data_IF_941734409983
#
_entry.id   IF_941734409983
#
_cell.length_a   1.000
_cell.length_b   1.000
_cell.length_c   1.000
_cell.angle_alpha   90.00
_cell.angle_beta   90.00
_cell.angle_gamma   90.00
#
_symmetry.space_group_name_H-M   'P 1'
#
loop_
_entity.id
_entity.type
_entity.pdbx_description
1 polymer ?
#
# COMPACT_ATOMS: atom_id res chain seq x y z
N UNK A 1 -46.42 -12.87 -57.37
CA UNK A 1 -45.30 -11.74 -56.49
C UNK A 1 -43.83 -12.06 -57.01
N UNK A 2 -43.46 -10.96 -57.70
CA UNK A 2 -41.70 -10.92 -57.52
C UNK A 2 -41.03 -11.67 -57.99
N UNK A 3 -40.54 -12.00 -59.09
CA UNK A 3 -39.56 -10.92 -59.89
C UNK A 3 -37.95 -11.07 -59.45
N UNK A 4 -37.56 -11.91 -60.13
CA UNK A 4 -37.03 -11.73 -61.46
C UNK A 4 -35.10 -11.42 -61.10
N UNK A 5 -34.04 -12.19 -61.52
CA UNK A 5 -33.02 -11.59 -61.70
C UNK A 5 -32.45 -11.14 -62.98
N UNK A 6 -31.68 -10.20 -63.11
CA UNK A 6 -30.65 -9.90 -64.73
C UNK A 6 -30.36 -9.00 -64.70
N UNK A 7 -29.02 -9.09 -65.14
CA UNK A 7 -27.27 -8.14 -64.94
C UNK A 7 -27.06 -7.60 -66.54
N UNK A 8 -26.63 -6.70 -66.79
CA UNK A 8 -25.70 -5.52 -67.77
C UNK A 8 -26.60 -4.17 -68.04
N UNK A 9 -25.81 -2.97 -68.12
CA UNK A 9 -24.40 -2.74 -69.16
C UNK A 9 -23.53 -1.48 -68.51
N UNK A 10 -22.77 -1.80 -69.30
CA UNK A 10 -21.94 -0.36 -69.11
C UNK A 10 -22.23 1.16 -68.55
N UNK A 11 -21.06 2.43 -68.29
CA UNK A 11 -20.51 3.25 -68.61
C UNK A 11 -19.17 3.05 -68.30
N UNK A 12 -18.15 3.61 -69.66
CA UNK A 12 -16.86 4.01 -69.42
C UNK A 12 -16.96 5.74 -69.82
N UNK A 13 -16.07 5.89 -69.21
CA UNK A 13 -14.89 6.29 -68.47
C UNK A 13 -14.33 7.38 -67.97
N UNK A 14 -13.14 7.84 -67.56
CA UNK A 14 -12.28 7.53 -67.82
C UNK A 14 -10.86 7.28 -66.91
N UNK A 15 -9.49 6.82 -67.51
CA UNK A 15 -8.44 6.94 -66.99
C UNK A 15 -7.92 8.19 -66.95
N UNK A 16 -6.31 8.68 -66.04
CA UNK A 16 -4.79 7.91 -66.33
C UNK A 16 -3.92 7.10 -65.22
N UNK A 17 -3.61 6.35 -64.78
CA UNK A 17 -2.01 6.20 -64.12
C UNK A 17 -1.97 6.78 -63.40
N UNK A 18 -0.37 6.18 -61.88
CA UNK A 18 0.50 5.20 -62.56
C UNK A 18 0.78 4.22 -61.52
N UNK A 19 1.15 3.44 -61.76
CA UNK A 19 1.98 2.40 -61.09
C UNK A 19 3.50 2.36 -60.94
N UNK A 20 4.52 1.47 -60.52
CA UNK A 20 4.60 0.76 -60.23
C UNK A 20 5.37 0.31 -58.71
N UNK A 21 5.33 -0.27 -57.73
CA UNK A 21 6.47 -1.35 -56.98
C UNK A 21 7.73 0.08 -55.98
N UNK A 22 7.53 -1.10 -55.04
CA UNK A 22 8.83 -0.89 -54.28
C UNK A 22 8.39 -2.15 -52.92
N UNK A 23 9.06 -3.37 -52.93
CA UNK A 23 8.95 -4.21 -51.17
C UNK A 23 9.93 -3.72 -50.96
N UNK A 24 10.11 -3.75 -48.93
CA UNK A 24 10.38 -4.21 -48.53
C UNK A 24 9.86 -4.19 -46.72
N UNK A 25 10.62 -5.54 -46.44
CA UNK A 25 10.03 -5.90 -45.24
C UNK A 25 9.46 -4.87 -43.50
N UNK A 26 8.94 -5.67 -43.40
CA UNK A 26 8.35 -4.95 -41.48
C UNK A 26 9.07 -4.93 -40.91
N UNK A 27 9.78 -4.09 -40.10
CA UNK A 27 10.48 -4.24 -38.65
C UNK A 27 9.89 -4.79 -37.69
N UNK A 28 10.54 -5.95 -37.26
CA UNK A 28 10.34 -6.58 -36.15
C UNK A 28 11.43 -6.18 -35.10
N UNK A 29 10.79 -5.19 -33.86
CA UNK A 29 11.34 -4.89 -32.88
C UNK A 29 10.52 -4.46 -31.96
N UNK A 30 10.55 -5.04 -30.69
CA UNK A 30 9.70 -4.91 -29.49
C UNK A 30 11.08 -5.06 -28.22
N UNK A 31 11.95 -5.08 -28.61
CA UNK A 31 12.76 -5.10 -27.61
C UNK A 31 12.70 -3.83 -26.45
N UNK A 32 13.17 -4.33 -24.93
CA UNK A 32 12.58 -3.92 -24.46
C UNK A 32 13.97 -3.10 -23.89
N UNK A 33 13.76 -1.69 -24.13
CA UNK A 33 14.97 -0.44 -23.17
C UNK A 33 14.59 0.55 -23.59
N UNK A 34 13.25 1.30 -22.89
CA UNK A 34 13.30 2.96 -22.82
C UNK A 34 13.26 3.57 -21.72
N UNK A 35 13.63 4.03 -20.79
CA UNK A 35 13.29 4.79 -19.26
C UNK A 35 11.99 5.60 -19.75
N UNK A 36 11.19 5.71 -18.70
CA UNK A 36 9.88 6.75 -18.79
C UNK A 36 9.72 8.08 -18.45
N UNK A 37 11.24 8.98 -19.02
CA UNK A 37 11.53 10.15 -18.95
C UNK A 37 11.20 10.98 -20.40
N UNK A 38 9.72 11.28 -20.23
CA UNK A 38 9.15 12.35 -21.58
C UNK A 38 7.39 12.98 -20.25
N UNK A 39 7.85 12.96 -19.48
CA UNK A 39 6.34 13.66 -18.40
C UNK A 39 6.53 15.09 -17.95
N UNK A 40 7.91 15.73 -18.21
CA UNK A 40 8.04 16.97 -17.78
C UNK A 40 7.44 18.06 -18.72
N UNK A 41 7.32 17.63 -19.60
CA UNK A 41 6.64 18.23 -20.85
C UNK A 41 5.06 18.09 -20.71
N UNK A 42 4.55 17.79 -19.71
CA UNK A 42 2.87 17.50 -19.22
C UNK A 42 2.30 18.23 -18.02
N UNK A 43 3.72 18.82 -17.34
CA UNK A 43 3.75 19.12 -16.25
C UNK A 43 3.85 20.76 -15.99
N UNK A 44 4.73 20.98 -17.64
CA UNK A 44 4.87 22.82 -18.02
C UNK A 44 4.24 23.38 -18.14
N UNK A 45 2.72 22.79 -18.99
CA UNK A 45 1.23 23.36 -19.18
C UNK A 45 0.68 23.66 -17.93
N UNK A 46 0.62 23.26 -16.64
CA UNK A 46 0.07 23.70 -15.47
C UNK A 46 1.24 24.82 -14.85
N UNK A 47 2.07 24.57 -14.91
CA UNK A 47 3.35 25.24 -14.27
C UNK A 47 3.27 26.83 -14.95
N UNK A 48 3.22 26.90 -16.44
CA UNK A 48 3.10 27.89 -17.53
C UNK A 48 1.36 28.99 -17.08
N UNK A 49 0.46 28.31 -16.51
CA UNK A 49 -0.79 28.94 -16.15
C UNK A 49 -0.74 29.30 -14.61
N UNK A 50 0.41 29.25 -13.76
CA UNK A 50 0.30 29.40 -12.45
C UNK A 50 1.33 30.78 -12.31
N UNK A 51 2.44 30.65 -12.84
CA UNK A 51 3.23 31.82 -13.16
C UNK A 51 2.80 33.31 -13.93
N UNK A 52 1.84 33.69 -13.86
CA UNK A 52 0.84 35.03 -13.75
C UNK A 52 -0.19 35.38 -12.70
N UNK A 53 0.26 35.58 -10.96
CA UNK A 53 -0.53 35.93 -10.43
C UNK A 53 0.12 36.27 -8.88
N UNK A 54 1.36 36.51 -9.28
CA UNK A 54 2.06 36.87 -8.20
C UNK A 54 2.69 38.56 -8.03
N UNK A 55 1.41 38.97 -7.37
CA UNK A 55 2.17 40.53 -6.75
C UNK A 55 1.72 40.70 -5.51
N UNK A 56 2.17 41.22 -4.59
CA UNK A 56 1.53 41.44 -3.13
C UNK A 56 0.81 40.82 -2.16
N UNK A 57 1.77 40.04 -1.51
CA UNK A 57 1.30 39.74 -0.45
C UNK A 57 2.29 39.81 0.82
N UNK A 58 3.45 40.74 0.70
CA UNK A 58 4.45 40.94 2.00
C UNK A 58 3.77 42.08 2.89
N UNK A 59 4.19 41.98 4.41
CA UNK A 59 3.76 42.28 5.11
C UNK A 59 3.10 42.24 6.45
N UNK A 60 2.40 40.94 7.01
CA UNK A 60 2.21 40.48 8.16
C UNK A 60 2.85 39.62 8.91
N UNK A 61 4.43 40.15 9.21
CA UNK A 61 5.52 39.06 9.94
C UNK A 61 5.89 40.70 11.01
N UNK A 62 5.50 41.33 11.84
CA UNK A 62 5.65 42.24 12.61
C UNK A 62 4.77 42.28 13.75
N UNK A 63 5.09 42.35 15.07
CA UNK A 63 4.76 42.26 16.26
C UNK A 63 4.17 40.76 16.56
N UNK A 64 4.71 40.22 17.44
CA UNK A 64 4.43 38.84 18.16
C UNK A 64 5.22 39.24 19.70
N UNK A 65 5.09 40.26 20.38
CA UNK A 65 5.42 40.41 21.67
C UNK A 65 4.42 41.10 22.31
N UNK A 66 4.13 41.69 23.90
CA UNK A 66 4.23 40.85 25.12
C UNK A 66 3.06 40.67 25.94
N UNK A 67 2.66 39.82 26.74
CA UNK A 67 2.35 40.16 28.56
C UNK A 67 1.76 38.45 29.10
N UNK A 68 1.82 39.14 30.60
CA UNK A 68 1.95 38.07 31.39
C UNK A 68 0.32 37.23 31.84
N UNK A 69 0.46 35.77 32.55
CA UNK A 69 0.34 35.16 33.50
C UNK A 69 -1.13 35.92 34.15
N UNK A 70 -1.90 35.12 34.28
CA UNK A 70 -2.41 35.11 36.18
C UNK A 70 -3.31 33.61 36.12
N UNK A 71 -2.00 32.36 36.86
CA UNK A 71 -2.98 31.32 37.35
C UNK A 71 -3.65 31.45 38.62
N UNK A 72 -4.78 30.07 38.34
CA UNK A 72 -5.88 29.75 39.24
C UNK A 72 -5.51 28.01 39.83
N UNK A 73 -4.73 27.97 40.87
CA UNK A 73 -4.62 26.77 41.12
C UNK A 73 -5.90 25.94 41.78
N UNK A 74 -5.97 24.21 41.56
CA UNK A 74 -6.88 23.48 42.16
C UNK A 74 -6.00 22.67 42.43
N UNK A 75 -6.63 22.17 44.09
CA UNK A 75 -5.82 21.56 45.20
C UNK A 75 -5.70 20.28 44.71
N UNK A 76 -4.12 19.62 45.14
CA UNK A 76 -3.13 18.87 44.88
C UNK A 76 -4.16 16.84 44.79
N UNK A 77 -3.67 16.08 43.78
CA UNK A 77 -3.57 14.54 44.25
C UNK A 77 -2.02 14.35 44.65
N UNK A 78 -1.78 13.61 45.56
CA UNK A 78 -0.50 12.57 45.71
C UNK A 78 0.30 12.37 44.61
N UNK A 79 1.45 12.65 44.70
CA UNK A 79 2.33 12.11 43.74
C UNK A 79 2.88 10.99 43.61
N UNK A 80 2.30 10.60 41.72
CA UNK A 80 3.13 9.49 41.33
C UNK A 80 4.75 9.59 41.14
N UNK A 81 5.31 8.46 41.74
CA UNK A 81 6.59 8.34 41.81
C UNK A 81 6.93 9.15 39.73
N UNK A 82 7.40 10.06 40.17
CA UNK A 82 8.28 10.61 38.66
C UNK A 82 9.63 10.28 38.61
N UNK A 83 9.19 9.06 37.13
CA UNK A 83 10.30 8.40 36.35
C UNK A 83 11.01 10.22 36.41
N UNK A 84 12.58 10.00 36.14
CA UNK A 84 13.34 10.99 35.91
C UNK A 84 13.40 11.83 34.29
N UNK A 85 12.74 13.41 34.74
CA UNK A 85 12.40 13.30 32.87
C UNK A 85 13.42 13.00 31.95
N UNK A 86 14.41 13.26 32.38
CA UNK A 86 16.12 12.87 31.35
C UNK A 86 15.46 11.74 30.60
N UNK A 87 15.31 10.57 31.40
CA UNK A 87 14.87 9.23 30.95
C UNK A 87 13.91 9.03 29.97
N UNK A 88 12.73 10.21 30.17
CA UNK A 88 11.75 9.66 29.20
C UNK A 88 12.37 10.38 27.97
N UNK A 89 13.22 11.33 27.96
CA UNK A 89 13.25 12.11 26.55
C UNK A 89 14.17 10.88 25.86
N UNK A 90 15.44 10.39 26.62
CA UNK A 90 16.23 9.73 25.75
C UNK A 90 15.50 8.74 25.44
N UNK A 91 14.24 8.27 25.94
CA UNK A 91 13.61 6.76 25.68
C UNK A 91 12.80 7.21 24.65
N UNK A 92 12.09 8.22 24.48
CA UNK A 92 11.36 8.57 23.52
C UNK A 92 11.85 9.09 21.34
N UNK A 93 13.19 9.42 22.35
CA UNK A 93 14.50 9.43 20.72
C UNK A 93 14.61 7.85 20.52
N UNK A 94 14.51 6.91 21.26
CA UNK A 94 15.46 5.55 20.56
C UNK A 94 14.55 4.91 20.21
N UNK A 95 12.98 5.31 20.93
CA UNK A 95 12.04 4.65 20.22
C UNK A 95 11.48 4.73 18.84
N UNK A 96 11.66 6.14 18.67
CA UNK A 96 11.65 6.68 17.37
C UNK A 96 12.73 6.56 16.21
N UNK A 97 13.89 6.04 16.81
CA UNK A 97 15.09 5.54 15.84
C UNK A 97 15.34 4.22 15.94
N UNK A 98 14.49 3.63 16.46
CA UNK A 98 13.77 2.35 16.16
C UNK A 98 12.45 2.41 14.98
N UNK A 99 11.81 3.26 15.32
CA UNK A 99 10.40 3.36 14.04
C UNK A 99 10.67 3.89 13.11
N UNK A 100 11.93 4.80 13.37
CA UNK A 100 12.57 5.55 11.42
C UNK A 100 13.83 4.13 11.01
N UNK A 101 13.63 3.22 11.55
CA UNK A 101 14.83 2.23 10.68
C UNK A 101 13.29 1.41 9.98
N UNK A 102 12.28 1.59 10.16
CA UNK A 102 11.37 1.11 9.00
C UNK A 102 10.95 1.80 7.94
N UNK A 103 11.60 2.98 8.26
CA UNK A 103 10.92 3.98 7.19
C UNK A 103 11.89 4.49 6.05
N UNK A 104 11.40 4.44 4.72
CA UNK A 104 11.64 5.29 3.39
C UNK A 104 11.58 6.27 3.09
N UNK A 105 12.41 7.37 3.18
CA UNK A 105 12.35 9.27 2.71
C UNK A 105 12.78 9.28 0.93
N UNK A 106 11.89 10.08 0.71
CA UNK A 106 12.30 10.74 -0.98
C UNK A 106 13.57 11.62 -0.17
N UNK A 107 14.20 11.63 -1.48
CA UNK A 107 15.04 12.75 -1.62
C UNK A 107 14.78 14.35 -1.96
N UNK A 108 14.52 15.58 -1.33
CA UNK A 108 14.32 16.47 -1.49
C UNK A 108 14.35 16.90 -3.05
N UNK A 109 14.09 17.51 -4.01
CA UNK A 109 13.80 18.48 -5.09
C UNK A 109 15.35 19.03 -5.67
N UNK A 110 15.87 19.93 -4.04
CA UNK A 110 17.08 20.32 -4.53
C UNK A 110 18.42 19.72 -4.62
N UNK A 111 18.63 18.07 -4.22
CA UNK A 111 19.31 17.42 -4.28
C UNK A 111 20.27 16.97 -3.09
N UNK A 112 19.89 17.60 -2.11
CA UNK A 112 20.41 17.60 -0.63
C UNK A 112 20.51 16.30 -0.05
N UNK A 113 21.44 15.53 0.26
CA UNK A 113 21.14 14.08 0.95
C UNK A 113 20.67 14.73 1.80
N UNK A 114 19.58 14.25 1.83
CA UNK A 114 19.32 14.18 3.69
C UNK A 114 19.87 13.22 4.46
N UNK A 115 20.26 13.33 5.33
CA UNK A 115 21.55 12.66 6.19
C UNK A 115 20.93 11.10 6.86
N UNK A 116 19.93 10.39 6.20
CA UNK A 116 19.33 9.13 6.93
C UNK A 116 18.27 9.48 7.67
N UNK A 117 18.08 11.05 8.34
CA UNK A 117 17.32 11.46 9.20
C UNK A 117 15.88 11.90 9.03
N UNK A 118 15.01 11.76 9.82
CA UNK A 118 13.35 11.62 9.75
C UNK A 118 13.46 13.12 10.11
N UNK A 119 13.08 14.23 9.21
CA UNK A 119 12.94 16.08 9.31
C UNK A 119 11.68 15.85 10.53
N UNK A 120 10.61 14.96 10.10
CA UNK A 120 9.67 15.22 11.34
C UNK A 120 9.42 14.81 12.31
N UNK A 121 10.57 13.89 12.62
CA UNK A 121 11.01 13.42 14.07
C UNK A 121 10.87 14.20 15.63
N UNK A 122 11.20 15.41 15.86
CA UNK A 122 10.57 16.40 16.76
C UNK A 122 9.28 16.80 16.64
N UNK A 123 8.52 16.33 15.65
CA UNK A 123 6.56 16.26 15.79
C UNK A 123 6.13 14.94 16.83
N UNK A 124 6.89 14.26 16.68
CA UNK A 124 6.74 12.98 17.41
C UNK A 124 7.03 12.66 18.83
N UNK A 125 8.49 13.09 18.82
CA UNK A 125 8.90 12.93 20.60
C UNK A 125 8.21 13.44 21.24
N UNK A 126 6.71 14.86 21.35
CA UNK A 126 5.79 15.12 22.31
C UNK A 126 5.02 13.54 22.15
N UNK A 127 4.69 13.18 21.08
CA UNK A 127 3.83 12.12 21.75
C UNK A 127 4.08 10.95 21.82
N UNK A 128 5.10 10.35 22.12
CA UNK A 128 5.67 8.89 22.46
C UNK A 128 5.88 9.67 24.03
N UNK A 129 6.53 10.62 24.55
CA UNK A 129 7.27 11.30 26.05
C UNK A 129 5.25 10.74 26.61
N UNK A 130 4.71 11.52 25.99
CA UNK A 130 3.10 11.61 26.06
C UNK A 130 2.45 9.50 26.97
N UNK A 131 2.72 9.10 25.59
CA UNK A 131 2.42 7.59 25.97
C UNK A 131 3.53 6.87 26.96
N UNK A 132 4.72 7.29 27.14
CA UNK A 132 5.59 6.79 28.01
C UNK A 132 4.88 7.42 29.72
N UNK A 133 5.00 8.35 29.40
CA UNK A 133 4.24 8.80 30.99
C UNK A 133 3.01 8.22 31.78
N UNK A 134 2.17 7.50 30.53
CA UNK A 134 0.93 6.79 30.90
C UNK A 134 1.21 5.08 31.14
N UNK A 135 2.35 5.09 30.90
CA UNK A 135 2.84 3.96 30.71
C UNK A 135 2.19 2.25 30.20
N UNK A 136 1.99 2.85 28.81
CA UNK A 136 1.71 2.17 27.89
C UNK A 136 1.74 1.93 26.35
N UNK A 137 1.81 1.04 25.76
CA UNK A 137 2.52 0.92 24.67
C UNK A 137 2.11 1.64 23.69
N UNK A 138 3.35 1.86 23.12
CA UNK A 138 3.62 2.90 22.16
C UNK A 138 2.49 2.56 20.69
N UNK A 139 1.67 3.63 21.11
CA UNK A 139 0.72 3.47 19.57
C UNK A 139 0.94 4.07 18.54
N UNK A 140 0.97 3.48 17.02
CA UNK A 140 1.01 3.86 15.88
C UNK A 140 0.17 3.90 15.09
N UNK A 141 -0.43 4.77 13.91
CA UNK A 141 -1.48 4.54 13.20
C UNK A 141 -1.27 4.46 11.96
N UNK A 142 -1.62 3.95 10.98
CA UNK A 142 -1.45 3.73 9.66
C UNK A 142 -2.56 3.48 9.00
N UNK A 143 -3.09 5.13 8.07
CA UNK A 143 -4.54 4.74 7.19
C UNK A 143 -3.79 3.61 6.17
N UNK A 144 -4.15 2.88 5.88
CA UNK A 144 -3.60 1.53 4.63
C UNK A 144 -4.74 0.40 4.94
N UNK A 145 -4.21 -0.51 4.33
CA UNK A 145 -5.25 -1.64 4.15
C UNK A 145 -6.93 -1.57 3.45
N UNK A 146 -6.80 -0.72 2.65
CA UNK A 146 -8.46 -0.43 2.28
C UNK A 146 -9.03 -2.02 1.49
N UNK A 147 -8.93 -2.47 0.50
CA UNK A 147 -9.53 -3.40 0.06
C UNK A 147 -8.30 -4.08 -1.87
N UNK A 148 -8.24 -5.36 -1.69
CA UNK A 148 -7.71 -5.69 -3.14
C UNK A 148 -8.11 -4.72 -4.76
N UNK A 149 -7.35 -4.27 -4.92
CA UNK A 149 -7.52 -3.45 -6.54
C UNK A 149 -8.84 -4.12 -7.20
N UNK A 150 -9.60 -3.23 -7.19
CA UNK A 150 -10.87 -3.09 -8.53
C UNK A 150 -10.53 -4.24 -9.94
N UNK A 151 -8.91 -4.22 -10.16
CA UNK A 151 -8.47 -4.76 -11.58
C UNK A 151 -7.76 -6.07 -10.84
N UNK A 152 -8.79 -6.83 -10.89
CA UNK A 152 -8.72 -8.37 -10.42
C UNK A 152 -7.89 -9.26 -11.84
N UNK A 153 -7.41 -8.82 -12.94
CA UNK A 153 -7.12 -9.17 -14.34
C UNK A 153 -6.35 -8.84 -14.49
N UNK A 154 -5.59 -7.67 -14.21
CA UNK A 154 -4.39 -7.19 -14.42
C UNK A 154 -2.85 -7.25 -13.48
N UNK A 155 -3.72 -7.10 -12.07
CA UNK A 155 -3.03 -6.35 -10.79
C UNK A 155 -2.64 -7.00 -9.71
N UNK A 156 -3.92 -7.84 -9.03
CA UNK A 156 -4.17 -8.44 -7.87
C UNK A 156 -4.34 -10.04 -8.50
N UNK A 157 -4.07 -10.94 -7.73
CA UNK A 157 -4.39 -12.21 -7.52
C UNK A 157 -5.65 -12.62 -7.04
N UNK A 158 -6.70 -11.89 -6.54
CA UNK A 158 -7.86 -12.25 -6.01
C UNK A 158 -8.24 -10.68 -5.17
N UNK A 159 -9.42 -10.49 -4.14
CA UNK A 159 -10.43 -10.37 -3.60
C UNK A 159 -9.68 -9.83 -1.71
N UNK A 160 -8.89 -11.27 -1.45
CA UNK A 160 -8.34 -11.52 0.01
C UNK A 160 -7.38 -10.85 -0.11
N UNK A 161 -7.15 -10.82 1.10
CA UNK A 161 -5.17 -10.63 1.80
C UNK A 161 -4.62 -11.79 1.06
N UNK A 162 -3.30 -11.46 0.79
CA UNK A 162 -2.40 -12.46 -0.13
C UNK A 162 -1.06 -12.45 0.42
N UNK A 163 -0.08 -13.09 0.07
CA UNK A 163 1.30 -13.00 0.68
C UNK A 163 1.76 -11.39 0.86
N UNK A 164 1.47 -10.77 -0.10
CA UNK A 164 1.93 -9.35 0.11
C UNK A 164 1.14 -8.16 1.56
N UNK A 165 0.01 -9.26 1.75
CA UNK A 165 -0.78 -8.64 3.01
C UNK A 165 0.13 -9.26 4.20
N UNK A 166 0.36 -10.54 4.52
CA UNK A 166 0.74 -11.42 5.52
C UNK A 166 2.25 -10.74 5.91
N UNK A 167 3.08 -10.60 4.62
CA UNK A 167 4.56 -9.92 4.83
C UNK A 167 4.48 -8.87 5.49
N UNK A 168 3.55 -7.57 5.35
CA UNK A 168 3.50 -6.10 5.60
C UNK A 168 2.86 -6.52 7.21
N UNK A 169 2.50 -7.12 7.52
CA UNK A 169 1.59 -7.41 8.67
C UNK A 169 2.82 -7.86 9.68
N UNK A 170 3.28 -8.85 8.97
CA UNK A 170 4.79 -9.08 9.74
C UNK A 170 5.71 -7.95 10.38
N UNK A 171 6.12 -7.36 8.98
CA UNK A 171 6.99 -6.18 9.17
C UNK A 171 6.53 -5.00 10.00
N UNK A 172 5.48 -4.99 10.20
CA UNK A 172 4.77 -3.88 10.93
C UNK A 172 4.66 -4.25 12.41
N UNK A 173 4.05 -5.85 12.64
CA UNK A 173 4.34 -6.25 13.92
C UNK A 173 6.11 -6.68 14.54
N UNK A 174 6.84 -7.05 13.42
CA UNK A 174 8.37 -6.82 13.88
C UNK A 174 9.15 -5.38 14.00
N UNK A 175 8.30 -4.74 14.05
CA UNK A 175 8.63 -2.94 14.18
C UNK A 175 8.04 -2.60 15.91
N UNK A 176 6.98 -3.35 16.76
CA UNK A 176 6.19 -3.52 17.26
C UNK A 176 7.19 -3.96 18.07
N UNK A 177 7.70 -5.54 18.09
CA UNK A 177 8.64 -6.72 18.67
C UNK A 177 9.77 -5.51 18.96
N UNK A 178 10.78 -4.81 17.85
CA UNK A 178 12.25 -4.26 18.16
C UNK A 178 11.78 -2.99 19.24
N UNK A 179 10.79 -2.55 19.33
CA UNK A 179 10.50 -1.51 20.47
C UNK A 179 10.97 -1.99 22.34
N UNK A 180 10.38 -3.17 21.60
CA UNK A 180 10.71 -4.37 23.22
C UNK A 180 12.02 -3.98 23.87
N UNK A 181 12.80 -3.66 22.90
CA UNK A 181 14.67 -3.89 22.87
C UNK A 181 14.73 -2.68 24.15
N UNK A 182 14.01 -1.41 24.47
CA UNK A 182 14.07 -0.56 24.84
C UNK A 182 13.11 -0.18 26.13
N UNK A 183 11.78 -0.54 25.60
CA UNK A 183 10.54 -0.47 26.33
C UNK A 183 10.29 -1.34 26.11
N UNK A 184 9.61 -2.03 27.47
CA UNK A 184 9.30 -3.36 27.80
C UNK A 184 7.59 -3.86 27.09
N UNK A 185 7.22 -2.72 27.30
CA UNK A 185 5.59 -2.96 26.22
C UNK A 185 5.69 -2.46 25.29
N UNK A 186 6.55 -2.20 24.70
CA UNK A 186 6.58 -2.32 22.80
C UNK A 186 5.84 -1.20 22.06
N UNK A 187 5.63 -1.91 20.96
CA UNK A 187 4.54 -0.83 20.60
C UNK A 187 3.42 -1.65 20.10
N UNK A 188 2.34 -0.77 19.22
CA UNK A 188 1.11 -1.15 18.74
C UNK A 188 0.89 -0.60 17.88
N UNK A 189 0.72 -1.05 16.59
CA UNK A 189 0.48 -0.17 15.31
C UNK A 189 -1.34 -0.92 15.27
N UNK A 190 -2.07 0.26 14.99
CA UNK A 190 -3.44 0.54 14.59
C UNK A 190 -3.62 0.87 13.26
N UNK A 191 -3.86 -0.60 12.53
CA UNK A 191 -4.10 -0.17 11.04
C UNK A 191 -5.54 0.96 10.69
N UNK A 192 -5.81 2.16 10.57
CA UNK A 192 -6.76 2.53 10.02
C UNK A 192 -7.53 2.45 8.80
N UNK A 193 -8.10 1.45 8.58
CA UNK A 193 -8.47 1.13 7.13
C UNK A 193 -9.34 1.81 6.44
N UNK A 194 -8.78 2.54 5.92
CA UNK A 194 -9.61 3.30 4.97
C UNK A 194 -10.45 2.46 3.86
N UNK A 195 -10.81 1.45 4.28
CA UNK A 195 -12.05 0.08 3.68
C UNK A 195 -13.24 0.98 2.94
N UNK A 196 -13.68 1.39 3.94
CA UNK A 196 -15.15 1.97 4.35
C UNK A 196 -15.30 3.44 3.54
N UNK A 197 -14.00 4.14 3.16
CA UNK A 197 -14.15 5.51 3.07
C UNK A 197 -13.98 5.81 1.16
N UNK A 198 -13.18 5.04 0.78
CA UNK A 198 -13.30 5.11 -0.82
C UNK A 198 -13.79 3.79 -1.90
N UNK A 199 -14.19 2.64 -0.99
CA UNK A 199 -14.54 1.61 -2.20
C UNK A 199 -15.93 1.68 -2.86
N UNK A 200 -16.66 2.57 -3.06
CA UNK A 200 -17.95 3.01 -3.59
C UNK A 200 -17.30 4.05 -4.28
N UNK A 201 -16.70 4.77 -4.03
CA UNK A 201 -15.72 5.85 -5.38
C UNK A 201 -15.05 4.89 -6.32
N UNK A 202 -14.42 3.64 -5.50
CA UNK A 202 -13.83 2.90 -7.15
C UNK A 202 -14.15 1.74 -7.53
N UNK A 203 -15.93 1.36 -6.97
CA UNK A 203 -16.40 0.58 -7.66
C UNK A 203 -16.20 -0.74 -6.73
N UNK A 204 -15.97 -0.96 -5.84
CA UNK A 204 -15.92 -1.92 -4.65
C UNK A 204 -17.19 -2.21 -3.93
N UNK A 205 -17.80 -3.28 -3.54
CA UNK A 205 -18.20 -3.29 -2.76
C UNK A 205 -18.43 -3.45 -1.39
N UNK A 206 -19.31 -3.08 -0.36
CA UNK A 206 -19.03 -2.89 0.81
C UNK A 206 -19.37 -4.38 1.97
N UNK A 207 -19.27 -5.63 1.18
CA UNK A 207 -18.96 -7.13 1.17
C UNK A 207 -17.87 -7.39 1.33
N UNK A 208 -16.98 -6.74 -0.70
CA UNK A 208 -15.64 -7.29 -0.44
C UNK A 208 -14.49 -6.33 0.72
N UNK A 209 -14.94 -5.06 0.61
CA UNK A 209 -13.94 -4.29 1.56
C UNK A 209 -14.25 -4.64 3.11
N UNK A 210 -15.49 -5.42 3.46
CA UNK A 210 -15.34 -6.53 4.93
C UNK A 210 -14.81 -7.71 5.02
N UNK A 211 -15.09 -8.55 3.70
CA UNK A 211 -14.32 -9.83 3.62
C UNK A 211 -12.55 -9.46 3.13
N UNK A 212 -11.99 -8.56 3.07
CA UNK A 212 -11.29 -8.23 2.51
C UNK A 212 -10.25 -7.82 4.24
N UNK A 213 -10.79 -6.67 4.97
CA UNK A 213 -11.17 -6.57 6.77
C UNK A 213 -10.40 -8.18 7.37
N UNK A 214 -12.19 -8.82 7.39
CA UNK A 214 -11.72 -9.74 7.58
C UNK A 214 -10.83 -10.65 7.95
N UNK A 215 -10.40 -11.15 6.13
CA UNK A 215 -9.21 -11.87 6.20
C UNK A 215 -8.05 -11.52 6.46
N UNK A 216 -7.82 -10.04 7.20
CA UNK A 216 -6.72 -9.36 7.73
C UNK A 216 -6.78 -9.71 9.03
N UNK A 217 -7.57 -9.67 9.93
CA UNK A 217 -8.14 -10.26 11.31
C UNK A 217 -8.04 -11.47 11.48
N UNK A 218 -8.12 -12.00 10.94
CA UNK A 218 -8.10 -13.64 10.81
C UNK A 218 -6.43 -14.35 10.03
N UNK A 219 -6.00 -13.42 9.50
CA UNK A 219 -4.71 -13.57 9.13
C UNK A 219 -3.49 -13.14 10.70
N UNK A 220 -3.76 -11.61 10.99
CA UNK A 220 -3.39 -11.21 11.83
C UNK A 220 -3.25 -12.18 13.39
N UNK A 221 -4.39 -13.18 13.48
CA UNK A 221 -4.93 -14.23 14.85
C UNK A 221 -3.93 -15.28 13.99
N UNK A 222 -4.22 -15.93 12.96
CA UNK A 222 -3.55 -17.19 12.94
C UNK A 222 -2.03 -17.07 12.98
N UNK A 223 -1.15 -16.00 12.40
CA UNK A 223 0.21 -15.33 12.63
C UNK A 223 0.78 -14.65 14.07
N UNK A 224 -0.37 -14.98 15.03
CA UNK A 224 0.38 -14.61 16.14
C UNK A 224 0.58 -12.78 16.24
N UNK A 225 0.28 -12.00 15.25
CA UNK A 225 0.35 -10.72 15.22
C UNK A 225 0.58 -9.73 16.53
N UNK A 226 -0.03 -10.08 17.57
CA UNK A 226 -0.60 -9.85 18.96
C UNK A 226 -0.57 -7.93 18.83
N UNK A 227 0.86 -7.25 18.22
CA UNK A 227 0.42 -5.72 18.13
C UNK A 227 -0.08 -5.58 16.78
N UNK A 228 -0.73 -6.09 15.75
CA UNK A 228 -1.06 -5.29 15.11
C UNK A 228 -2.77 -5.63 15.51
N UNK A 229 -3.66 -3.83 15.33
CA UNK A 229 -5.42 -3.93 15.59
C UNK A 229 -5.34 -3.18 14.47
N UNK A 230 -6.66 -3.62 13.87
CA UNK A 230 -7.54 -3.02 12.82
C UNK A 230 -8.43 -1.83 13.36
N UNK A 231 -8.81 -0.97 12.83
CA UNK A 231 -9.46 0.22 13.27
C UNK A 231 -10.02 0.66 12.14
N UNK A 232 -11.51 0.31 11.89
CA UNK A 232 -12.39 0.87 11.09
C UNK A 232 -12.92 2.20 10.79
N UNK A 233 -13.39 2.92 9.90
CA UNK A 233 -14.19 4.73 10.23
C UNK A 233 -15.06 4.52 11.51
N UNK A 234 -16.16 2.85 11.24
CA UNK A 234 -17.06 3.26 12.31
C UNK A 234 -16.63 2.75 13.66
N UNK A 235 -15.26 2.62 13.85
CA UNK A 235 -14.50 2.29 15.50
C UNK A 235 -14.12 3.59 16.03
N UNK A 236 -13.89 4.30 14.79
CA UNK A 236 -13.04 5.86 15.19
C UNK A 236 -14.45 6.56 15.13
N UNK A 237 -15.45 6.43 14.73
CA UNK A 237 -16.64 7.29 15.25
C UNK A 237 -17.83 6.40 16.72
N UNK A 238 -16.99 5.68 17.26
CA UNK A 238 -17.44 4.98 18.19
C UNK A 238 -18.82 4.26 18.42
N UNK A 239 -19.14 4.10 16.83
CA UNK A 239 -20.36 3.36 16.43
C UNK A 239 -20.47 1.35 17.04
N UNK A 240 -18.99 1.12 17.14
CA UNK A 240 -18.92 -0.37 17.39
C UNK A 240 -18.64 -0.20 19.35
N UNK A 241 -18.50 0.40 19.80
CA UNK A 241 -18.24 0.93 21.13
C UNK A 241 -18.98 0.12 21.81
N UNK A 242 -18.48 -1.08 22.64
CA UNK A 242 -19.16 -2.17 22.88
C UNK A 242 -19.53 -3.41 22.83
N UNK A 243 -19.43 -3.50 21.08
CA UNK A 243 -20.28 -4.22 20.26
C UNK A 243 -19.35 -5.08 19.88
N UNK A 244 -19.08 -6.51 19.62
CA UNK A 244 -18.93 -7.78 18.69
C UNK A 244 -19.17 -6.83 17.10
N UNK A 245 -18.78 -6.67 16.05
CA UNK A 245 -18.72 -6.55 14.96
C UNK A 245 -18.77 -7.48 14.16
N UNK A 246 -20.14 -7.50 13.65
CA UNK A 246 -20.49 -8.58 12.89
C UNK A 246 -20.74 -8.40 11.07
N UNK A 247 -20.82 -8.62 9.99
CA UNK A 247 -21.27 -8.84 8.81
C UNK A 247 -22.59 -7.42 8.41
N UNK A 248 -23.45 -7.70 9.48
CA UNK A 248 -24.47 -7.05 9.02
C UNK A 248 -24.73 -5.70 9.83
N UNK A 249 -23.91 -5.60 11.03
CA UNK A 249 -23.76 -4.57 11.46
C UNK A 249 -23.06 -3.79 11.09
N UNK A 250 -21.94 -4.29 10.02
CA UNK A 250 -20.98 -3.67 9.89
C UNK A 250 -21.60 -3.08 8.55
N UNK A 251 -22.48 -3.81 7.28
CA UNK A 251 -23.09 -3.43 6.41
C UNK A 251 -24.82 -2.02 6.94
N UNK A 252 -25.11 -2.48 8.03
CA UNK A 252 -26.00 -1.27 8.34
C UNK A 252 -25.18 -0.18 8.49
N UNK A 253 -23.84 0.04 8.79
CA UNK A 253 -23.26 1.63 9.24
C UNK A 253 -22.56 1.98 8.05
N UNK A 254 -22.38 1.37 6.92
CA UNK A 254 -21.95 1.65 5.96
C UNK A 254 -21.94 2.84 5.28
N UNK A 255 -23.55 3.55 4.96
CA UNK A 255 -23.47 4.71 4.74
C UNK A 255 -23.60 5.60 5.79
N UNK A 256 -24.01 5.43 6.45
CA UNK A 256 -24.07 6.11 7.73
C UNK A 256 -22.71 7.16 8.13
N UNK A 257 -21.76 6.35 8.37
CA UNK A 257 -20.18 6.63 8.41
C UNK A 257 -19.48 7.11 7.34
N UNK A 258 -19.71 6.93 6.24
CA UNK A 258 -19.55 8.01 5.28
C UNK A 258 -20.41 9.33 5.34
N UNK A 259 -21.54 9.18 5.50
CA UNK A 259 -22.19 10.58 5.42
C UNK A 259 -21.71 11.43 6.63
N UNK A 260 -21.43 10.49 7.86
CA UNK A 260 -21.13 11.35 9.65
C UNK A 260 -19.38 12.18 9.17
N UNK A 261 -18.70 11.14 8.56
CA UNK A 261 -17.16 11.95 8.08
C UNK A 261 -16.98 12.71 6.76
N UNK A 262 -17.73 12.73 6.24
CA UNK A 262 -17.47 13.95 5.15
C UNK A 262 -18.77 15.19 5.74
N UNK A 263 -20.07 14.80 6.27
CA UNK A 263 -20.32 15.61 6.92
C UNK A 263 -19.45 17.13 8.42
N UNK A 264 -18.82 15.79 9.13
CA UNK A 264 -18.04 16.33 10.22
C UNK A 264 -16.83 16.69 9.77
N UNK A 265 -15.96 16.36 8.66
CA UNK A 265 -14.80 16.60 8.55
C UNK A 265 -14.54 16.56 6.87
N UNK A 266 -15.50 16.53 5.95
CA UNK A 266 -15.86 17.29 4.70
C UNK A 266 -14.50 18.21 4.52
N UNK A 267 -14.41 18.52 3.36
CA UNK A 267 -13.67 20.25 2.29
C UNK A 267 -14.33 19.59 0.69
N UNK A 268 -14.66 21.01 0.59
CA UNK A 268 -15.19 21.40 -0.66
C UNK A 268 -14.05 20.93 -1.75
N UNK A 269 -14.77 20.78 -3.04
CA UNK A 269 -13.60 20.39 -3.94
C UNK A 269 -12.80 21.71 -4.15
N UNK A 270 -13.33 22.80 -4.08
CA UNK A 270 -12.26 24.10 -4.28
C UNK A 270 -11.51 24.45 -3.09
N UNK A 271 -11.70 23.99 -2.11
CA UNK A 271 -10.49 23.68 -0.77
C UNK A 271 -9.61 22.47 -1.24
N UNK A 272 -10.15 21.41 -1.17
CA UNK A 272 -8.76 20.45 -1.51
C UNK A 272 -7.93 21.02 -2.92
N UNK A 273 -8.71 21.53 -3.92
CA UNK A 273 -7.69 21.95 -5.23
C UNK A 273 -6.84 23.10 -4.83
N UNK A 274 -7.34 23.95 -3.59
CA UNK A 274 -6.33 24.78 -3.21
C UNK A 274 -5.01 24.22 -2.20
N UNK A 275 -5.19 23.38 -1.14
CA UNK A 275 -4.47 22.57 -1.13
C UNK A 275 -3.50 22.41 -1.45
N UNK A 276 -4.24 21.10 -2.74
CA UNK A 276 -2.62 21.01 -3.85
C UNK A 276 -1.93 21.95 -4.58
N UNK A 277 -1.95 22.79 -4.28
CA UNK A 277 -1.03 24.50 -5.15
C UNK A 277 0.07 24.74 -3.31
N UNK A 278 -0.88 24.36 -2.40
CA UNK A 278 -0.18 25.09 -1.17
C UNK A 278 0.91 23.90 -0.60
N UNK A 279 0.27 22.63 -0.67
CA UNK A 279 1.20 21.80 0.04
C UNK A 279 1.86 20.63 -1.36
N UNK A 280 3.14 20.43 -1.47
CA UNK A 280 3.60 19.38 -2.00
C UNK A 280 3.13 18.32 -1.52
N UNK A 281 3.01 17.54 -0.71
CA UNK A 281 2.74 16.14 -0.16
C UNK A 281 1.46 15.84 -0.15
N UNK A 282 0.76 16.95 -0.65
CA UNK A 282 -0.96 16.84 -1.11
C UNK A 282 -0.93 16.75 -2.28
N UNK A 283 0.13 17.40 -3.32
CA UNK A 283 -0.33 17.16 -4.63
C UNK A 283 0.27 15.95 -5.19
N UNK A 284 1.40 15.79 -4.38
CA UNK A 284 2.03 14.29 -4.58
C UNK A 284 1.12 12.91 -4.46
N UNK A 285 0.42 13.10 -3.46
CA UNK A 285 -0.54 12.30 -2.91
C UNK A 285 -2.03 12.03 -4.07
N UNK A 286 -1.92 13.17 -4.73
CA UNK A 286 -3.17 13.46 -5.46
C UNK A 286 -2.40 12.69 -7.24
N UNK A 287 -1.40 13.02 -7.23
CA UNK A 287 -0.81 12.47 -8.34
C UNK A 287 -0.38 11.33 -8.68
N UNK A 288 -0.27 10.53 -7.45
CA UNK A 288 -0.28 9.40 -6.70
C UNK A 288 -1.38 8.34 -7.28
N UNK A 289 -2.61 9.08 -6.81
CA UNK A 289 -4.15 8.76 -7.37
C UNK A 289 -4.45 8.27 -8.34
N UNK A 290 -3.89 9.65 -9.22
CA UNK A 290 -4.07 9.80 -11.08
C UNK A 290 -3.21 8.12 -11.51
N UNK A 291 -1.97 8.19 -11.03
CA UNK A 291 -1.56 7.10 -11.66
C UNK A 291 -1.95 5.65 -10.85
N UNK A 292 -2.44 5.49 -9.69
CA UNK A 292 -2.68 4.27 -10.08
C UNK A 292 -4.28 3.87 -10.81
N UNK A 293 -5.13 4.90 -10.27
CA UNK A 293 -6.58 5.05 -10.87
C UNK A 293 -6.63 4.96 -12.35
N UNK A 294 -5.75 5.25 -12.80
CA UNK A 294 -5.59 4.91 -14.60
C UNK A 294 -5.54 3.51 -15.08
N UNK A 295 -5.17 3.11 -13.89
CA UNK A 295 -5.05 1.15 -14.21
C UNK A 295 -5.70 0.22 -13.57
N UNK A 296 -6.24 0.92 -12.56
CA UNK A 296 -7.63 -0.03 -11.54
C UNK A 296 -8.85 0.24 -11.84
N UNK A 297 -9.25 1.54 -12.48
CA UNK A 297 -10.35 1.49 -13.43
C UNK A 297 -10.17 0.83 -14.93
N UNK A 298 -9.48 -0.03 -15.22
CA UNK A 298 -9.31 -0.14 -15.82
C UNK A 298 -10.70 -1.66 -16.38
N UNK A 299 -11.13 -2.02 -14.91
CA UNK A 299 -12.38 -2.82 -14.89
C UNK A 299 -13.43 -2.78 -14.25
N UNK A 300 -13.11 -1.46 -13.43
CA UNK A 300 -13.89 -0.90 -12.62
C UNK A 300 -15.66 -0.69 -13.55
N UNK A 301 -16.36 -1.11 -12.39
CA UNK A 301 -17.68 -0.67 -12.69
C UNK A 301 -18.26 0.82 -12.82
N UNK A 302 -17.48 1.51 -12.19
CA UNK A 302 -17.65 3.14 -12.26
C UNK A 302 -17.05 3.94 -13.61
N UNK A 303 -16.28 3.05 -14.30
CA UNK A 303 -15.70 3.53 -15.59
C UNK A 303 -16.38 2.50 -16.76
N UNK A 304 -17.16 2.10 -17.03
CA UNK A 304 -17.96 0.93 -17.99
C UNK A 304 -18.54 1.84 -19.08
N UNK A 305 -19.35 3.08 -18.83
CA UNK A 305 -19.39 3.26 -19.69
C UNK A 305 -18.41 4.65 -20.35
N UNK A 306 -17.19 4.76 -19.66
CA UNK A 306 -16.40 5.63 -20.14
C UNK A 306 -15.41 4.91 -21.33
N UNK A 307 -15.49 3.97 -20.68
CA UNK A 307 -14.49 2.87 -21.43
C UNK A 307 -15.26 2.50 -23.41
N UNK A 308 -16.60 2.44 -23.04
CA UNK A 308 -17.07 2.14 -24.70
C UNK A 308 -17.35 3.10 -25.03
N UNK A 309 -16.31 4.60 -24.90
CA UNK A 309 -17.21 5.86 -25.77
C UNK A 309 -15.20 6.26 -26.03
N UNK A 310 -14.56 6.99 -25.02
CA UNK A 310 -13.23 7.17 -25.49
C UNK A 310 -11.92 7.31 -24.09
N UNK A 311 -11.18 7.08 -24.74
CA UNK A 311 -9.58 7.37 -24.10
C UNK A 311 -9.94 8.59 -23.15
N UNK A 312 -10.44 10.12 -23.56
CA UNK A 312 -10.57 11.52 -23.24
C UNK A 312 -11.49 11.48 -22.07
N UNK A 313 -12.69 10.76 -22.14
CA UNK A 313 -13.80 10.29 -21.37
C UNK A 313 -13.14 9.57 -19.88
N UNK A 314 -12.25 8.44 -20.09
CA UNK A 314 -11.41 7.91 -19.26
C UNK A 314 -11.07 8.16 -18.20
N UNK A 315 -10.18 9.29 -19.22
CA UNK A 315 -9.05 10.29 -18.10
C UNK A 315 -10.03 10.91 -17.61
N UNK A 316 -10.62 12.01 -17.61
CA UNK A 316 -11.73 12.92 -16.91
C UNK A 316 -12.32 11.89 -16.04
N UNK A 317 -13.08 10.68 -16.31
CA UNK A 317 -13.65 10.01 -14.50
C UNK A 317 -12.40 9.70 -14.18
N UNK A 318 -11.15 9.18 -14.34
CA UNK A 318 -9.87 9.11 -13.43
C UNK A 318 -9.67 10.20 -12.30
N UNK A 319 -10.30 11.37 -13.19
CA UNK A 319 -9.64 12.70 -12.29
C UNK A 319 -10.87 12.65 -11.43
N UNK A 320 -12.33 12.87 -11.85
CA UNK A 320 -12.85 13.34 -10.66
C UNK A 320 -13.04 12.09 -9.97
N UNK A 321 -12.68 10.73 -10.21
CA UNK A 321 -12.69 9.44 -8.20
C UNK A 321 -11.55 9.97 -7.47
N UNK A 322 -10.08 10.61 -8.59
CA UNK A 322 -9.27 10.85 -7.73
C UNK A 322 -9.46 12.27 -6.89
N UNK A 323 -10.38 13.16 -6.96
CA UNK A 323 -10.73 14.31 -6.83
C UNK A 323 -11.44 14.06 -5.25
N UNK A 324 -12.44 13.23 -5.13
CA UNK A 324 -13.55 12.66 -4.49
C UNK A 324 -12.64 11.70 -3.42
N UNK A 325 -11.37 11.06 -4.25
CA UNK A 325 -11.12 10.20 -3.23
C UNK A 325 -10.07 11.11 -1.80
N UNK A 326 -9.46 12.37 -2.87
CA UNK A 326 -8.48 13.84 -1.54
C UNK A 326 -9.32 14.19 -0.87
N UNK A 327 -10.71 14.39 -1.29
CA UNK A 327 -11.77 14.96 0.12
C UNK A 327 -11.77 14.25 0.65
N UNK A 328 -12.25 12.85 0.64
CA UNK A 328 -11.98 11.50 1.73
C UNK A 328 -11.18 11.25 2.57
N UNK A 329 -10.24 11.44 2.08
CA UNK A 329 -8.52 10.97 2.70
C UNK A 329 -8.32 12.31 3.31
N UNK A 330 -8.56 13.06 3.20
CA UNK A 330 -8.40 14.62 4.23
C UNK A 330 -9.43 14.25 4.94
N UNK A 331 -10.45 13.89 4.48
CA UNK A 331 -11.60 13.73 5.77
C UNK A 331 -11.19 13.02 6.78
N UNK A 332 -10.90 11.60 6.35
CA UNK A 332 -10.51 11.01 7.29
C UNK A 332 -9.41 11.21 7.90
N UNK A 333 -8.24 11.66 7.53
CA UNK A 333 -7.22 12.11 7.99
C UNK A 333 -6.93 13.45 9.22
N UNK A 334 -8.53 14.23 9.27
CA UNK A 334 -8.69 15.07 10.20
C UNK A 334 -9.32 14.30 11.39
N UNK A 335 -10.22 13.08 11.22
CA UNK A 335 -11.23 12.37 11.86
C UNK A 335 -9.70 11.46 12.65
N UNK A 336 -9.07 10.87 12.22
CA UNK A 336 -7.61 10.59 12.84
C UNK A 336 -7.11 11.27 13.76
N UNK A 337 -6.80 12.76 13.49
CA UNK A 337 -5.78 13.45 14.49
C UNK A 337 -6.75 14.21 15.37
N UNK A 338 -8.52 14.42 15.24
CA UNK A 338 -9.50 14.51 16.24
C UNK A 338 -9.37 13.54 17.15
N UNK A 339 -9.22 12.04 16.85
CA UNK A 339 -10.00 11.04 17.99
C UNK A 339 -8.91 10.32 18.35
N UNK A 340 -7.41 10.01 17.36
CA UNK A 340 -6.45 9.47 17.99
C UNK A 340 -5.09 10.66 18.19
N UNK A 341 -5.09 11.87 18.76
CA UNK A 341 -4.62 12.71 18.51
C UNK A 341 -2.68 12.73 18.84
N UNK A 342 -2.71 11.53 19.68
CA UNK A 342 -1.55 10.89 20.44
C UNK A 342 -0.87 9.73 19.57
N UNK A 343 -1.30 9.46 18.79
CA UNK A 343 -0.45 7.88 17.92
C UNK A 343 0.35 8.60 16.88
N UNK A 344 1.67 7.72 17.05
CA UNK A 344 2.43 8.31 16.14
C UNK A 344 2.10 7.60 14.44
N UNK A 345 2.16 8.89 13.65
CA UNK A 345 1.60 9.11 12.44
C UNK A 345 2.32 8.01 11.26
N UNK A 346 2.26 7.13 10.79
CA UNK A 346 2.72 6.21 9.83
C UNK A 346 1.96 6.66 8.28
N UNK A 347 2.46 6.25 7.16
CA UNK A 347 1.88 6.25 5.96
C UNK A 347 2.80 5.00 5.10
N UNK A 348 2.01 4.75 4.07
CA UNK A 348 2.53 4.28 3.00
C UNK A 348 2.19 4.59 1.65
N UNK A 349 2.39 6.15 1.49
CA UNK A 349 2.86 6.80 0.60
C UNK A 349 4.29 7.59 0.70
N UNK A 350 4.69 7.37 -0.52
CA UNK A 350 6.07 8.22 -0.48
C UNK A 350 6.10 9.57 -0.05
N UNK A 351 6.69 10.43 0.84
CA UNK A 351 6.95 11.76 1.39
C UNK A 351 8.13 12.80 1.64
N UNK A 352 8.25 13.64 1.85
CA UNK A 352 9.65 14.81 2.19
C UNK A 352 9.67 13.88 3.79
N UNK A 353 9.05 13.35 4.60
CA UNK A 353 9.32 12.46 5.96
C UNK A 353 8.69 14.21 6.71
N UNK A 354 8.39 15.17 6.46
CA UNK A 354 7.94 16.41 7.31
C UNK A 354 7.12 15.92 8.31
N UNK A 355 5.97 15.50 7.96
CA UNK A 355 4.69 15.52 8.61
C UNK A 355 4.14 14.23 9.25
N UNK A 356 5.12 13.20 8.41
CA UNK A 356 4.54 11.44 8.77
C UNK A 356 5.88 10.73 7.97
N UNK A 357 5.57 9.65 9.04
CA UNK A 357 6.41 8.54 8.40
C UNK A 357 6.80 7.35 7.33
N UNK A 358 6.54 7.57 6.43
CA UNK A 358 6.89 6.85 4.86
C UNK A 358 7.45 5.40 5.43
N UNK A 359 6.48 4.18 5.57
CA UNK A 359 7.10 3.06 5.70
C UNK A 359 7.01 1.97 4.67
N UNK A 360 7.81 1.91 3.47
CA UNK A 360 7.41 0.38 2.91
C UNK A 360 7.23 -0.56 3.73
N UNK A 361 6.02 -1.11 3.07
CA UNK A 361 5.68 -2.47 3.82
C UNK A 361 6.13 -3.69 3.18
N UNK A 362 6.76 -4.13 1.96
CA UNK A 362 7.65 -4.68 1.16
C UNK A 362 8.91 -4.23 0.99
N UNK A 363 10.23 -5.01 1.64
CA UNK A 363 11.40 -4.71 1.20
C UNK A 363 11.94 -5.17 -0.21
N UNK A 364 12.20 -4.78 -1.09
CA UNK A 364 12.18 -4.98 -2.41
C UNK A 364 14.08 -4.90 -2.94
N UNK A 365 14.76 -6.01 -3.63
CA UNK A 365 15.88 -5.75 -3.79
C UNK A 365 16.88 -5.06 -4.51
N UNK A 366 15.63 -3.98 -5.25
CA UNK A 366 16.33 -3.17 -5.62
C UNK A 366 16.03 -1.76 -5.02
N UNK A 367 15.54 -1.84 -4.14
CA UNK A 367 15.58 -0.79 -3.05
C UNK A 367 14.78 0.58 -3.72
N UNK A 368 13.73 0.23 -4.12
CA UNK A 368 12.67 0.82 -4.85
C UNK A 368 11.63 1.06 -3.60
N UNK A 369 10.82 2.24 -3.97
CA UNK A 369 9.56 2.15 -2.80
C UNK A 369 7.93 1.37 -3.16
N UNK A 370 8.08 0.31 -2.76
CA UNK A 370 7.25 -0.72 -3.17
C UNK A 370 5.92 -0.15 -3.75
N UNK A 371 5.37 -0.95 -4.48
CA UNK A 371 3.77 -0.85 -5.08
C UNK A 371 2.84 -1.31 -3.23
N UNK A 372 1.86 -0.89 -3.05
CA UNK A 372 1.42 -1.26 -1.67
C UNK A 372 0.59 -3.01 -2.24
N UNK A 373 0.84 -3.90 -1.20
CA UNK A 373 0.49 -5.08 -1.70
C UNK A 373 -1.38 -5.13 -2.02
N UNK A 374 -2.07 -4.56 -1.77
CA UNK A 374 -3.53 -4.37 -2.27
C UNK A 374 -3.43 -3.66 -3.92
N UNK A 375 -2.46 -2.97 -4.45
CA UNK A 375 -2.36 -2.21 -5.77
C UNK A 375 -1.35 -3.38 -6.61
N UNK A 376 -1.07 -4.30 -6.11
CA UNK A 376 -0.22 -5.27 -6.30
C UNK A 376 -0.02 -6.99 -6.04
N UNK A 377 0.52 -7.85 -7.00
CA UNK A 377 0.67 -9.24 -6.28
C UNK A 377 2.10 -9.32 -5.98
N UNK A 378 2.13 -10.17 -5.21
CA UNK A 378 3.96 -10.78 -4.68
C UNK A 378 4.29 -11.61 -5.99
N UNK A 379 5.70 -11.38 -6.15
CA UNK A 379 6.62 -12.48 -7.07
C UNK A 379 7.53 -12.54 -5.92
N UNK A 380 8.06 -13.88 -5.54
CA UNK A 380 9.52 -14.47 -5.45
C UNK A 380 10.14 -15.04 -6.38
N UNK A 381 11.30 -14.84 -6.11
CA UNK A 381 12.35 -14.91 -6.85
C UNK A 381 12.86 -16.11 -6.12
N UNK A 382 13.59 -16.93 -6.96
CA UNK A 382 14.69 -17.58 -6.94
C UNK A 382 15.80 -17.79 -5.84
N UNK A 383 16.06 -16.40 -5.85
CA UNK A 383 16.92 -16.29 -4.89
C UNK A 383 16.46 -15.19 -3.88
N UNK A 384 15.23 -15.48 -3.28
CA UNK A 384 14.48 -15.40 -1.74
C UNK A 384 13.95 -13.89 -1.79
N UNK A 385 14.50 -13.03 -2.90
CA UNK A 385 13.65 -11.85 -3.09
C UNK A 385 12.32 -11.74 -3.56
N UNK A 386 11.79 -10.50 -3.07
CA UNK A 386 10.57 -10.36 -3.12
C UNK A 386 10.57 -8.90 -4.21
N UNK A 387 9.34 -8.82 -5.14
CA UNK A 387 9.02 -7.74 -5.87
C UNK A 387 7.60 -7.80 -5.62
N UNK A 388 7.08 -6.23 -5.97
CA UNK A 388 5.93 -5.81 -6.02
C UNK A 388 5.55 -5.70 -7.73
N UNK A 389 4.59 -6.72 -8.37
CA UNK A 389 4.55 -6.84 -9.48
C UNK A 389 2.78 -6.73 -9.86
N UNK A 390 2.68 -5.54 -11.00
CA UNK A 390 0.74 -6.50 -11.70
C UNK A 390 1.18 -7.86 -12.19
N UNK A 391 -0.09 -8.48 -11.64
CA UNK A 391 -0.20 -9.82 -11.85
C UNK A 391 -0.02 -10.34 -13.53
N UNK A 392 -0.44 -9.37 -14.72
CA UNK A 392 -0.31 -9.64 -15.78
C UNK A 392 0.97 -9.51 -16.20
N UNK A 393 1.97 -9.00 -15.97
CA UNK A 393 3.68 -8.54 -15.89
C UNK A 393 4.40 -9.77 -16.16
N UNK A 394 3.80 -11.01 -15.02
CA UNK A 394 4.43 -12.21 -14.90
C UNK A 394 3.91 -13.78 -15.06
N UNK A 395 2.39 -13.17 -15.73
CA UNK A 395 2.03 -14.68 -15.56
C UNK A 395 2.53 -16.08 -16.72
N UNK A 396 3.51 -15.18 -17.65
CA UNK A 396 4.21 -16.20 -18.65
C UNK A 396 5.47 -16.85 -17.39
N UNK A 397 6.44 -16.00 -16.88
CA UNK A 397 7.62 -16.15 -16.19
C UNK A 397 7.37 -16.58 -15.14
N UNK A 398 6.61 -16.65 -14.33
CA UNK A 398 5.97 -16.95 -12.78
C UNK A 398 5.06 -17.98 -12.84
N UNK A 399 4.99 -19.07 -12.24
CA UNK A 399 3.95 -20.26 -11.39
C UNK A 399 2.94 -19.35 -10.07
N UNK A 400 1.66 -19.15 -10.26
CA UNK A 400 0.55 -19.10 -9.13
C UNK A 400 0.69 -19.91 -8.48
N UNK A 401 1.26 -19.47 -7.37
CA UNK A 401 1.13 -20.29 -6.11
C UNK A 401 -0.09 -20.06 -5.36
N UNK A 402 -0.56 -21.13 -5.04
CA UNK A 402 -2.48 -21.26 -4.47
C UNK A 402 -2.22 -21.53 -2.99
N UNK A 403 -3.00 -20.87 -2.08
CA UNK A 403 -3.57 -21.40 -0.85
C UNK A 403 -5.24 -21.24 -0.82
N UNK A 404 -5.54 -22.42 -0.30
CA UNK A 404 -6.72 -22.60 0.29
C UNK A 404 -7.77 -22.40 -1.14
N UNK A 405 -7.31 -23.66 -1.92
CA UNK A 405 -7.69 -22.74 -3.87
C UNK A 405 -7.93 -21.55 -3.95
N UNK A 406 -7.25 -20.41 -3.46
CA UNK A 406 -7.15 -19.30 -4.33
C UNK A 406 -6.00 -18.78 -4.51
N UNK A 407 -4.94 -18.17 -5.62
CA UNK A 407 -3.70 -17.33 -5.96
C UNK A 407 -3.58 -17.09 -4.86
N UNK A 408 -2.39 -16.79 -4.19
CA UNK A 408 -1.57 -16.44 -3.14
C UNK A 408 -0.45 -15.72 -3.47
N UNK A 409 0.49 -15.91 -4.05
CA UNK A 409 1.68 -15.24 -4.68
C UNK A 409 2.05 -15.84 -6.64
N UNK A 410 3.06 -15.32 -6.67
CA UNK A 410 4.06 -15.46 -8.44
C UNK A 410 5.42 -16.06 -8.25
N UNK A 411 5.56 -17.18 -7.88
CA UNK A 411 6.92 -17.56 -7.90
C UNK A 411 7.41 -18.12 -9.37
N UNK A 412 8.56 -17.13 -9.27
CA UNK A 412 9.66 -17.42 -10.61
C UNK A 412 9.88 -18.71 -10.99
N UNK A 413 9.71 -19.13 -12.38
CA UNK A 413 9.97 -20.76 -12.80
C UNK A 413 11.25 -20.85 -12.73
N UNK A 414 11.77 -21.92 -12.21
CA UNK A 414 13.14 -22.69 -12.02
C UNK A 414 12.97 -24.33 -12.39
N UNK A 415 13.81 -24.98 -12.53
CA UNK A 415 14.28 -26.20 -12.48
C UNK A 415 14.80 -26.39 -10.41
N UNK A 416 15.07 -25.74 -10.29
CA UNK A 416 15.26 -25.61 -8.96
C UNK A 416 14.39 -26.06 -7.77
N UNK A 417 13.12 -25.58 -7.91
CA UNK A 417 11.66 -25.80 -7.05
C UNK A 417 11.04 -27.71 -7.80
N UNK A 418 11.07 -27.90 -6.44
CA UNK A 418 10.15 -29.57 -6.36
C UNK A 418 8.55 -29.46 -6.90
N UNK A 419 8.60 -30.61 -7.80
CA UNK A 419 6.89 -30.34 -8.69
C UNK A 419 6.36 -31.91 -7.83
N UNK A 420 6.98 -32.65 -6.42
CA UNK A 420 6.40 -33.08 -5.62
C UNK A 420 5.37 -32.58 -4.62
N UNK A 421 4.34 -33.03 -4.90
CA UNK A 421 3.11 -32.08 -4.29
C UNK A 421 2.94 -32.37 -2.94
N UNK A 422 3.51 -34.10 -2.47
CA UNK A 422 4.03 -33.79 -0.82
C UNK A 422 5.06 -33.26 -0.23
N UNK A 423 5.82 -31.91 -0.93
CA UNK A 423 6.42 -30.82 -0.55
C UNK A 423 6.36 -29.50 -0.29
N UNK A 424 5.90 -28.49 0.51
CA UNK A 424 5.64 -27.61 0.09
C UNK A 424 6.54 -26.23 0.42
N UNK A 425 6.55 -25.22 -0.32
CA UNK A 425 7.50 -24.03 -0.42
C UNK A 425 6.77 -23.26 0.37
N UNK A 426 7.17 -22.90 1.49
CA UNK A 426 6.25 -21.76 2.43
C UNK A 426 7.25 -20.66 2.53
N UNK A 427 6.91 -19.11 2.03
CA UNK A 427 7.83 -17.81 2.38
C UNK A 427 7.44 -17.50 3.62
N UNK A 428 8.23 -17.04 3.96
CA UNK A 428 8.16 -16.75 5.69
C UNK A 428 9.31 -15.60 6.31
N UNK A 429 8.57 -14.63 7.00
CA UNK A 429 9.11 -13.26 6.79
C UNK A 429 10.20 -13.67 7.87
N UNK A 430 11.70 -12.38 7.78
CA UNK A 430 11.85 -11.82 6.31
C UNK A 430 12.70 -12.52 5.44
N UNK A 431 12.36 -13.05 4.39
CA UNK A 431 13.06 -13.82 3.39
C UNK A 431 13.46 -15.16 3.67
N UNK A 432 12.75 -15.77 4.32
CA UNK A 432 12.86 -17.55 5.15
C UNK A 432 12.10 -18.07 3.79
N UNK A 433 12.56 -19.11 3.63
CA UNK A 433 11.49 -20.03 2.94
C UNK A 433 11.76 -21.71 3.71
N UNK A 434 10.68 -21.66 4.10
CA UNK A 434 10.44 -22.98 5.27
C UNK A 434 10.54 -24.56 4.56
N UNK A 435 10.82 -25.75 3.54
CA UNK A 435 10.46 -26.59 3.25
C UNK A 435 9.99 -27.70 3.66
N UNK A 436 8.95 -28.18 3.57
CA UNK A 436 8.29 -29.19 4.58
C UNK A 436 7.06 -29.49 3.74
N UNK A 437 6.93 -31.36 4.07
CA UNK A 437 6.12 -31.87 3.71
C UNK A 437 4.61 -31.28 3.82
N UNK A 438 3.81 -31.46 2.62
CA UNK A 438 2.46 -30.95 2.76
C UNK A 438 1.17 -31.27 3.55
N UNK A 439 1.28 -32.49 4.10
CA UNK A 439 0.32 -32.68 5.34
C UNK A 439 1.13 -33.25 6.77
N UNK A 440 0.28 -32.99 7.39
CA UNK A 440 0.62 -33.41 8.86
C UNK A 440 1.22 -35.11 9.22
N UNK A 441 0.52 -35.76 8.63
CA UNK A 441 0.73 -37.42 8.54
C UNK A 441 2.73 -37.78 7.75
N UNK A 442 2.67 -36.64 6.84
CA UNK A 442 4.00 -37.05 5.98
C UNK A 442 5.37 -36.55 7.38
N UNK A 443 5.13 -35.64 8.49
CA UNK A 443 5.95 -35.20 9.05
C UNK A 443 6.47 -36.23 9.67
N UNK A 444 8.15 -36.24 9.90
CA UNK A 444 8.47 -37.40 10.05
C UNK A 444 8.85 -38.67 9.63
N UNK A 445 7.54 -39.15 8.37
CA UNK A 445 7.69 -39.78 7.99
C UNK A 445 7.84 -39.80 6.04
N UNK A 446 8.06 -39.03 5.65
CA UNK A 446 8.86 -38.30 4.12
C UNK A 446 10.45 -38.17 3.99
N UNK A 447 11.01 -39.09 3.68
CA UNK A 447 12.32 -39.40 2.83
C UNK A 447 12.55 -38.35 2.08
N UNK A 448 13.25 -37.35 1.75
CA UNK A 448 13.86 -37.07 0.61
C UNK A 448 14.66 -37.76 -0.07
N UNK A 449 14.28 -38.14 -1.58
CA UNK A 449 15.15 -39.26 -2.48
C UNK A 449 16.64 -38.38 -2.56
N UNK A 450 17.98 -38.63 -2.97
CA UNK A 450 19.00 -38.14 -3.17
C UNK A 450 19.10 -36.72 -4.08
N UNK A 451 18.14 -36.83 -5.19
CA UNK A 451 17.58 -36.01 -6.00
C UNK A 451 16.72 -34.76 -5.89
N UNK A 452 15.78 -34.91 -4.83
CA UNK A 452 15.46 -33.70 -3.87
C UNK A 452 16.41 -33.49 -2.97
N UNK A 453 17.09 -34.06 -2.17
CA UNK A 453 18.15 -33.51 -1.21
C UNK A 453 19.28 -32.24 -2.34
N UNK A 454 19.55 -33.20 -3.57
CA UNK A 454 20.38 -32.49 -4.45
C UNK A 454 19.72 -31.10 -4.93
N UNK A 455 18.56 -31.40 -5.46
CA UNK A 455 17.84 -30.09 -5.54
C UNK A 455 17.77 -28.73 -4.07
N UNK A 456 17.45 -29.46 -3.18
CA UNK A 456 17.26 -28.79 -2.15
C UNK A 456 18.82 -28.00 -1.82
N UNK A 457 19.55 -28.34 -1.67
CA UNK A 457 21.18 -28.16 -1.39
C UNK A 457 21.61 -27.23 -2.78
N UNK A 458 20.99 -27.24 -3.60
CA UNK A 458 21.61 -26.30 -4.86
C UNK A 458 20.28 -25.20 -4.50
N UNK A 459 18.85 -25.05 -4.11
CA UNK A 459 18.33 -24.12 -4.17
C UNK A 459 18.98 -23.04 -2.63
N UNK A 460 18.83 -24.02 -1.34
CA UNK A 460 19.80 -23.28 -0.33
C UNK A 460 20.50 -22.29 -0.97
N UNK A 461 21.87 -22.78 -2.19
CA UNK A 461 22.74 -22.04 -2.35
C UNK A 461 22.62 -20.98 -3.18
N UNK A 462 21.43 -21.37 -4.07
CA UNK A 462 20.64 -20.15 -5.03
C UNK A 462 20.24 -18.79 -4.21
N UNK A 463 19.32 -18.93 -2.91
CA UNK A 463 18.15 -18.35 -2.38
C UNK A 463 19.49 -17.73 -1.70
N UNK A 464 19.63 -16.12 -1.67
CA UNK A 464 20.89 -15.33 -0.85
C UNK A 464 20.34 -14.37 -0.21
N UNK A 465 18.84 -14.28 -0.69
CA UNK A 465 18.22 -13.08 0.37
C UNK A 465 17.74 -13.70 1.80
N UNK A 466 18.01 -14.88 2.12
CA UNK A 466 17.40 -15.37 3.18
C UNK A 466 17.46 -16.79 3.46
N UNK A 467 17.71 -17.94 4.62
CA UNK A 467 18.04 -18.89 4.74
C UNK A 467 16.70 -19.71 4.26
N UNK A 468 17.23 -21.01 3.69
CA UNK A 468 16.26 -21.79 3.03
C UNK A 468 16.30 -22.90 4.32
N UNK A 469 15.06 -23.27 5.33
CA UNK A 469 15.01 -23.93 5.95
C UNK A 469 14.12 -25.23 5.78
N UNK A 470 14.83 -26.80 5.50
CA UNK A 470 13.91 -27.89 5.67
C UNK A 470 13.67 -28.54 6.94
N UNK A 471 12.72 -28.69 7.36
CA UNK A 471 12.22 -29.38 8.70
C UNK A 471 11.17 -30.25 8.29
N UNK A 472 10.54 -31.47 9.30
CA UNK A 472 9.92 -32.81 9.21
C UNK A 472 10.02 -33.64 8.04
N UNK A 473 11.02 -34.11 7.61
CA UNK A 473 11.43 -35.28 6.97
C UNK A 473 12.07 -36.25 7.56
N UNK A 474 12.22 -37.41 6.96
CA UNK A 474 12.49 -38.50 8.32
C UNK A 474 14.10 -38.32 7.95
N UNK A 475 14.96 -38.01 7.48
CA UNK A 475 16.39 -38.25 6.68
C UNK A 475 17.30 -36.56 7.12
N UNK A 476 16.20 -35.99 7.85
CA UNK A 476 16.98 -34.61 8.13
C UNK A 476 18.59 -33.97 9.09
N UNK A 477 19.11 -35.75 9.62
CA UNK A 477 20.51 -35.52 9.75
C UNK A 477 21.21 -36.09 8.63
N UNK A 478 20.48 -36.30 7.10
CA UNK A 478 21.40 -36.79 6.54
C UNK A 478 21.39 -35.39 5.09
N UNK A 479 20.60 -34.59 5.59
CA UNK A 479 20.20 -33.58 4.37
C UNK A 479 20.96 -31.87 4.43
#
# INVERSE_FOLDING_TARGET
MEHQSIQFVQKQDSSASLSKHGYDTPPADWSTTKPLVNWENHVSDVDMRLSRLDLEHDKKRAIREEIREVELTPPATPPRAKTPSRHVDELASDILDIIQRYGQHLPSKDGEEHSGQWLGKPLFIGKVQAQLEKGQAIRLIMPAFPWKSVNRVEKVTGILPDLGEELALYRLNQMCEDIKAVYPLGGQVHIATDGLVFDDVVGISDEDTWAYGEGLVSMAKEHGLDNIKLMRVMDVLGYTDGKTLDKELYLSLTQKCREELLASYGRTEEEVRQMMKDDPDTLLTYCGFIRFLESDLKFSPIAADSKAMSGHKYRKTVKKVAIQMMIRAESFTKLLQARCPEYVRLSIHPSTGSVKLSVPLIIQASGDFPRSPWHSSLALSVNGAYTTVHSKDVKESHDLITRDGRGYYFREKSDLWEVDEEIVYEPRYPNQLLVKPSRAELFGNKVLTAQQAERLAALKAAHTAGPVIAIGFANMNDL
#
